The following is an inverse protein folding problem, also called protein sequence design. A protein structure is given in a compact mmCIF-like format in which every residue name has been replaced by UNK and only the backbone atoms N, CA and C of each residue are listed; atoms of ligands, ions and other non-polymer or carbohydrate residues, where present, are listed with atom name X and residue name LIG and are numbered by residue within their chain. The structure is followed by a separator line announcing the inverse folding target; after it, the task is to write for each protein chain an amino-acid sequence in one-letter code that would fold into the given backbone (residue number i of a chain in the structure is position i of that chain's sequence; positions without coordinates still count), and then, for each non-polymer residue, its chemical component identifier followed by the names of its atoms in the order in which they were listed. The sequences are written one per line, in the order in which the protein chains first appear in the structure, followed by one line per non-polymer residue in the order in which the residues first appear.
data_IF_242947563270
#
_entry.id   IF_242947563270
#
_cell.length_a   1.000
_cell.length_b   1.000
_cell.length_c   1.000
_cell.angle_alpha   90.00
_cell.angle_beta   90.00
_cell.angle_gamma   90.00
#
_symmetry.space_group_name_H-M   'P 1'
#
loop_
_entity.id
_entity.type
_entity.pdbx_description
1 polymer ?
#
# COMPACT_ATOMS: atom_id res chain seq x y z
N UNK A 1 -4.76 14.51 8.53
CA UNK A 1 -4.52 13.81 7.83
C UNK A 1 -4.93 12.50 7.90
N UNK A 2 -5.18 11.59 7.15
CA UNK A 2 -5.32 10.14 7.94
C UNK A 2 -4.36 8.88 7.34
N UNK A 3 -3.60 8.93 8.36
CA UNK A 3 -2.17 7.72 8.21
C UNK A 3 -3.14 6.73 8.13
N UNK A 4 -2.75 6.09 6.64
CA UNK A 4 -3.37 4.75 6.10
C UNK A 4 -2.93 3.89 7.16
N UNK A 5 -3.64 3.19 8.35
CA UNK A 5 -2.88 2.23 8.90
C UNK A 5 -3.01 0.71 8.45
N UNK A 6 -1.79 -0.27 8.82
CA UNK A 6 -2.07 -1.45 8.63
C UNK A 6 -3.17 -2.37 9.02
N UNK A 7 -3.61 -2.89 8.39
CA UNK A 7 -4.84 -3.67 8.82
C UNK A 7 -3.97 -4.60 9.73
N UNK A 8 -3.04 -5.44 9.39
CA UNK A 8 -1.89 -6.23 10.13
C UNK A 8 -0.61 -6.10 10.28
N UNK A 9 -0.67 -5.14 11.83
CA UNK A 9 0.88 -4.74 11.53
C UNK A 9 1.92 -6.08 11.86
N UNK A 10 1.57 -7.06 12.87
CA UNK A 10 2.21 -8.14 13.01
C UNK A 10 2.46 -8.69 11.79
N UNK A 11 2.18 -9.22 10.36
CA UNK A 11 2.41 -8.92 9.17
C UNK A 11 3.36 -8.66 8.34
N UNK A 12 3.39 -7.16 8.82
CA UNK A 12 4.06 -6.13 8.12
C UNK A 12 5.49 -6.43 8.85
N UNK A 13 5.52 -6.14 10.14
CA UNK A 13 7.09 -6.27 11.04
C UNK A 13 7.81 -7.54 10.56
N UNK A 14 6.89 -8.82 9.93
CA UNK A 14 7.52 -9.99 9.62
C UNK A 14 7.79 -9.84 7.76
N UNK A 15 7.36 -9.64 6.98
CA UNK A 15 7.58 -8.70 5.71
C UNK A 15 9.05 -7.79 5.74
N UNK A 16 9.04 -6.93 6.69
CA UNK A 16 9.57 -6.31 7.21
C UNK A 16 11.54 -6.76 6.90
N UNK A 17 11.17 -7.71 7.99
CA UNK A 17 12.68 -8.61 8.51
C UNK A 17 13.04 -9.26 7.31
N UNK A 18 11.98 -10.24 6.70
CA UNK A 18 12.68 -10.48 5.28
C UNK A 18 12.98 -10.03 4.33
N UNK A 19 12.08 -9.11 3.98
CA UNK A 19 13.06 -7.56 3.21
C UNK A 19 14.78 -7.44 3.07
N UNK A 20 14.49 -6.63 4.89
CA UNK A 20 15.89 -6.69 4.71
C UNK A 20 17.02 -7.74 4.87
N UNK A 21 16.55 -9.11 5.06
CA UNK A 21 16.89 -10.98 4.77
C UNK A 21 17.36 -10.67 2.63
N UNK A 22 16.17 -10.37 2.33
CA UNK A 22 16.55 -10.51 1.01
C UNK A 22 17.24 -9.52 0.68
N UNK A 23 16.93 -8.49 0.73
CA UNK A 23 17.56 -7.01 -0.08
C UNK A 23 18.99 -6.70 1.06
N UNK A 24 20.28 -6.75 0.56
CA UNK A 24 21.65 -6.33 1.17
C UNK A 24 21.51 -5.16 1.28
N UNK A 25 20.94 -4.12 0.55
CA UNK A 25 21.14 -2.80 0.85
C UNK A 25 19.00 -2.19 0.99
N UNK A 26 19.24 -1.90 2.67
CA UNK A 26 17.80 -1.12 3.27
C UNK A 26 17.65 0.07 3.62
N UNK A 27 17.23 1.08 3.19
CA UNK A 27 16.04 1.35 2.44
C UNK A 27 16.46 1.30 1.26
N UNK A 28 15.76 0.64 0.00
CA UNK A 28 16.05 0.57 -0.82
C UNK A 28 14.65 0.85 -1.65
N UNK A 29 14.31 1.65 -2.80
CA UNK A 29 13.37 1.60 -3.43
C UNK A 29 12.66 -0.32 -3.77
N UNK A 30 13.18 -0.95 -4.30
CA UNK A 30 13.19 -1.86 -4.62
C UNK A 30 12.68 -3.21 -3.37
N UNK A 31 13.29 -2.93 -1.85
CA UNK A 31 13.08 -3.33 -0.76
C UNK A 31 11.90 -2.98 -0.56
N UNK A 32 11.74 -1.73 -0.82
CA UNK A 32 10.39 -1.07 0.10
C UNK A 32 8.44 -1.69 -1.20
N UNK A 33 9.51 -1.84 -2.12
CA UNK A 33 8.07 -2.01 -3.39
C UNK A 33 7.58 -3.59 -2.93
N UNK A 34 8.95 -4.57 -3.02
CA UNK A 34 8.32 -5.85 -2.14
C UNK A 34 7.49 -5.85 -1.21
N UNK A 35 8.47 -5.14 -0.23
CA UNK A 35 7.45 -5.64 1.03
C UNK A 35 6.36 -4.72 1.24
N UNK A 36 6.16 -3.99 0.74
CA UNK A 36 4.43 -3.84 -0.05
C UNK A 36 4.05 -4.88 -0.73
N UNK A 37 4.17 -5.21 -1.87
CA UNK A 37 3.74 -6.60 -2.53
C UNK A 37 3.07 -7.23 -1.77
N UNK A 38 4.54 -8.07 -0.98
CA UNK A 38 4.39 -9.24 -0.55
C UNK A 38 3.75 -9.22 0.82
N UNK A 39 3.44 -8.05 1.50
CA UNK A 39 2.77 -7.69 2.58
C UNK A 39 0.72 -7.82 2.18
N UNK A 40 0.77 -7.36 0.80
CA UNK A 40 -0.42 -7.31 0.33
C UNK A 40 -0.81 -8.71 -0.41
N UNK A 41 0.17 -9.73 -0.90
CA UNK A 41 0.04 -10.87 -0.85
C UNK A 41 -0.51 -11.70 0.19
N UNK A 42 0.18 -11.75 1.39
CA UNK A 42 -0.20 -12.39 2.23
C UNK A 42 -1.60 -12.23 3.06
N UNK A 43 -2.30 -11.29 2.38
CA UNK A 43 -3.61 -10.65 2.99
C UNK A 43 -3.42 -9.43 3.68
N UNK A 44 -1.97 -8.57 4.18
CA UNK A 44 -2.24 -7.57 4.40
C UNK A 44 -2.94 -6.26 3.71
N UNK A 45 -3.29 -5.39 4.19
CA UNK A 45 -4.06 -4.13 3.67
C UNK A 45 -3.10 -3.27 4.42
N UNK A 46 -3.82 -1.58 3.52
CA UNK A 46 -3.90 -0.40 4.05
C UNK A 46 -5.31 0.05 4.30
N UNK A 47 -5.79 0.31 5.35
CA UNK A 47 -7.13 0.28 5.23
C UNK A 47 -6.63 1.77 5.46
N UNK A 48 -7.26 3.15 4.71
CA UNK A 48 -6.89 4.53 4.75
C UNK A 48 -8.69 5.10 4.38
N UNK A 49 -8.69 6.36 5.10
CA UNK A 49 -10.00 6.70 4.40
C UNK A 49 -10.13 7.05 2.56
N UNK A 50 -11.00 6.56 2.02
CA UNK A 50 -11.08 6.63 0.85
C UNK A 50 -11.32 8.00 0.14
N UNK A 51 -10.11 8.91 -0.11
CA UNK A 51 -10.54 10.05 -0.81
C UNK A 51 -10.45 9.83 -2.17
N UNK A 52 -11.19 9.01 -2.47
CA UNK A 52 -11.84 9.21 -3.92
C UNK A 52 -13.08 10.28 -4.32
N UNK A 53 -11.90 12.04 -4.90
CA UNK A 53 -12.98 12.54 -5.63
C UNK A 53 -13.92 11.75 -6.51
N UNK A 54 -15.52 11.90 -6.45
CA UNK A 54 -16.38 11.12 -7.19
C UNK A 54 -16.14 12.22 -8.62
N UNK A 55 -15.50 11.68 -9.80
CA UNK A 55 -15.33 12.44 -10.70
C UNK A 55 -16.70 12.78 -11.19
N UNK A 56 -17.53 13.65 -10.93
CA UNK A 56 -18.97 14.20 -11.54
C UNK A 56 -18.77 14.06 -13.21
N UNK A 57 -19.38 13.02 -13.84
CA UNK A 57 -19.38 12.48 -15.19
C UNK A 57 -20.18 13.82 -15.68
N UNK A 58 -19.56 14.57 -16.63
CA UNK A 58 -19.35 15.65 -17.20
C UNK A 58 -20.37 15.09 -18.38
N UNK A 59 -21.87 14.98 -18.18
CA UNK A 59 -22.84 14.39 -19.06
C UNK A 59 -22.60 15.51 -20.08
N UNK A 60 -22.08 14.41 -21.78
CA UNK A 60 -22.76 15.39 -23.02
C UNK A 60 -24.13 15.98 -22.46
N UNK A 61 -24.30 17.35 -22.68
CA UNK A 61 -25.37 18.03 -22.91
C UNK A 61 -25.15 18.46 -24.47
N UNK A 62 -26.03 17.87 -25.66
CA UNK A 62 -25.78 18.07 -27.18
C UNK A 62 -27.38 19.02 -26.62
N UNK A 63 -27.19 20.13 -26.96
CA UNK A 63 -28.12 21.34 -27.50
C UNK A 63 -27.68 22.53 -28.41
#
# INVERSE_FOLDING_TARGET
MASPKPTNPSLWSRVKGEAKKKFKVYPSAYANAWASKEYKRRGGGWSGPDNRVKRKRRGTGKA
#
